data_IF_927343201039
#
_entry.id   IF_927343201039
#
_cell.length_a   1.000
_cell.length_b   1.000
_cell.length_c   1.000
_cell.angle_alpha   90.00
_cell.angle_beta   90.00
_cell.angle_gamma   90.00
#
_symmetry.space_group_name_H-M   'P 1'
#
loop_
_entity.id
_entity.type
_entity.pdbx_description
1 polymer ?
#
# COMPACT_ATOMS: atom_id res chain seq x y z
N UNK A 1 8.46 -27.36 6.11
CA UNK A 1 7.95 -25.80 5.34
C UNK A 1 7.18 -26.61 3.97
N UNK A 2 5.92 -26.29 4.72
CA UNK A 2 5.05 -26.98 3.68
C UNK A 2 4.87 -26.53 2.09
N UNK A 3 3.93 -27.21 1.04
CA UNK A 3 3.96 -26.85 0.01
C UNK A 3 3.14 -25.79 -0.04
N UNK A 4 2.45 -25.49 0.48
CA UNK A 4 1.39 -23.84 0.30
C UNK A 4 2.86 -22.45 0.57
N UNK A 5 3.80 -22.94 1.40
CA UNK A 5 4.90 -21.46 1.48
C UNK A 5 5.68 -21.27 0.32
N UNK A 6 5.68 -22.34 -0.56
CA UNK A 6 6.59 -22.42 -2.23
C UNK A 6 5.81 -22.34 -2.99
N UNK A 7 4.69 -22.57 -3.03
CA UNK A 7 3.60 -21.99 -3.55
C UNK A 7 2.77 -20.37 -3.52
N UNK A 8 2.60 -20.50 -1.95
CA UNK A 8 2.63 -18.96 -2.09
C UNK A 8 3.78 -18.01 -2.23
N UNK A 9 4.93 -18.31 -2.27
CA UNK A 9 6.45 -17.39 -2.98
C UNK A 9 6.27 -17.73 -4.40
N UNK A 10 6.04 -18.52 -5.23
CA UNK A 10 6.05 -18.94 -6.39
C UNK A 10 4.99 -17.76 -6.96
N UNK A 11 3.60 -18.13 -6.56
CA UNK A 11 2.89 -16.97 -6.63
C UNK A 11 3.38 -15.32 -6.54
N UNK A 12 3.68 -14.95 -5.37
CA UNK A 12 4.14 -13.70 -5.38
C UNK A 12 4.81 -12.75 -6.16
N UNK A 13 6.05 -14.03 -6.62
CA UNK A 13 7.22 -13.82 -7.29
C UNK A 13 6.64 -13.40 -8.98
N UNK A 14 5.79 -14.19 -9.37
CA UNK A 14 5.09 -14.26 -10.49
C UNK A 14 3.83 -13.07 -10.76
N UNK A 15 3.51 -12.45 -9.44
CA UNK A 15 2.44 -11.39 -9.26
C UNK A 15 3.65 -9.80 -9.17
N UNK A 16 4.75 -9.79 -8.93
CA UNK A 16 5.65 -9.31 -8.67
C UNK A 16 5.65 -8.55 -9.84
N UNK A 17 6.20 -9.65 -10.81
CA UNK A 17 6.97 -9.73 -11.69
C UNK A 17 5.88 -9.30 -12.92
N UNK A 18 4.65 -9.40 -12.94
CA UNK A 18 3.17 -8.75 -13.86
C UNK A 18 3.17 -7.39 -13.61
N UNK A 19 3.38 -7.03 -12.44
CA UNK A 19 3.49 -5.41 -11.97
C UNK A 19 4.29 -4.50 -12.33
N UNK A 20 5.30 -5.22 -12.40
CA UNK A 20 6.60 -4.51 -13.07
C UNK A 20 6.11 -4.49 -14.12
N UNK A 21 6.29 -5.23 -14.83
CA UNK A 21 5.52 -5.24 -16.85
C UNK A 21 4.53 -4.16 -16.97
N UNK A 22 3.45 -4.50 -16.07
CA UNK A 22 2.20 -3.38 -16.39
C UNK A 22 2.98 -1.86 -16.00
N UNK A 23 3.50 -1.70 -14.98
CA UNK A 23 4.24 -0.60 -14.64
C UNK A 23 4.94 0.18 -15.73
N UNK A 24 6.06 -0.70 -16.44
CA UNK A 24 6.80 -0.09 -17.20
C UNK A 24 5.92 0.40 -18.75
N UNK A 25 5.04 -0.74 -19.04
CA UNK A 25 4.16 -0.28 -20.41
C UNK A 25 3.32 0.81 -20.20
N UNK A 26 3.17 1.02 -19.11
CA UNK A 26 2.09 1.91 -18.65
C UNK A 26 2.87 3.82 -18.61
N UNK A 27 4.05 3.35 -18.48
CA UNK A 27 5.19 4.53 -17.79
C UNK A 27 5.40 4.86 -19.46
N UNK A 28 5.70 3.74 -19.98
CA UNK A 28 6.09 4.02 -21.49
C UNK A 28 5.36 4.47 -22.32
N UNK A 29 3.88 4.17 -22.26
CA UNK A 29 3.21 4.83 -23.23
C UNK A 29 2.06 5.21 -22.20
N UNK A 30 2.85 6.38 -21.39
CA UNK A 30 2.05 7.52 -20.64
C UNK A 30 0.45 7.01 -20.61
N UNK A 31 -0.20 6.41 -20.49
CA UNK A 31 -1.10 5.78 -20.15
C UNK A 31 -1.50 4.53 -20.00
N UNK A 32 -2.20 3.90 -19.20
CA UNK A 32 -3.12 2.26 -19.09
C UNK A 32 -3.56 2.09 -20.58
N UNK A 33 -3.94 3.21 -21.12
CA UNK A 33 -4.68 2.59 -22.57
C UNK A 33 -4.20 2.15 -23.55
N UNK A 34 -2.79 2.61 -23.29
CA UNK A 34 -1.87 2.41 -24.71
C UNK A 34 -0.92 1.42 -24.67
N UNK A 35 -1.44 0.33 -23.50
CA UNK A 35 -1.45 -1.41 -23.73
C UNK A 35 -2.53 -2.08 -23.76
N UNK A 36 -1.96 -3.39 -24.15
CA UNK A 36 -3.23 -4.59 -23.70
C UNK A 36 -3.07 -5.25 -23.11
N UNK A 37 -3.86 -6.45 -22.46
CA UNK A 37 -3.77 -7.14 -21.58
C UNK A 37 -2.73 -8.63 -22.56
N UNK A 38 -2.76 -8.59 -23.43
CA UNK A 38 -1.95 -9.15 -24.50
C UNK A 38 -0.68 -9.28 -24.72
N UNK A 39 -0.18 -7.69 -24.73
CA UNK A 39 0.96 -7.69 -24.98
C UNK A 39 1.60 -7.46 -23.85
N UNK A 40 0.83 -7.48 -22.45
CA UNK A 40 1.66 -7.48 -21.09
C UNK A 40 1.57 -9.07 -20.80
N UNK A 41 0.64 -10.06 -21.03
CA UNK A 41 1.29 -11.46 -20.88
C UNK A 41 2.18 -11.92 -21.74
N UNK A 42 2.47 -11.44 -22.98
CA UNK A 42 3.53 -11.62 -23.77
C UNK A 42 5.16 -10.87 -23.11
N UNK A 43 5.00 -10.00 -22.40
CA UNK A 43 6.12 -9.19 -22.15
C UNK A 43 6.58 -9.90 -20.82
N UNK A 44 5.17 -10.74 -20.33
CA UNK A 44 5.73 -11.44 -18.74
C UNK A 44 5.90 -13.22 -19.47
N UNK A 45 6.16 -13.88 -20.36
CA UNK A 45 5.97 -14.49 -21.09
C UNK A 45 5.11 -15.78 -20.10
N UNK A 46 3.60 -15.10 -20.10
CA UNK A 46 2.78 -16.44 -19.93
C UNK A 46 1.18 -16.32 -20.75
N UNK A 47 0.61 -17.39 -20.54
CA UNK A 47 -0.55 -17.30 -21.45
C UNK A 47 -1.71 -16.20 -20.51
N UNK A 48 -2.32 -15.69 -21.93
CA UNK A 48 -3.20 -14.66 -21.32
C UNK A 48 -4.39 -15.55 -20.28
N UNK A 49 -4.75 -16.39 -20.19
CA UNK A 49 -6.04 -17.40 -19.15
C UNK A 49 -4.85 -16.96 -17.51
N UNK A 50 -3.85 -16.97 -17.69
CA UNK A 50 -2.47 -17.04 -16.57
C UNK A 50 -2.54 -15.60 -16.47
N UNK A 51 -2.58 -15.02 -16.83
CA UNK A 51 -2.88 -13.27 -16.65
C UNK A 51 -3.72 -12.93 -15.45
N UNK A 52 -5.08 -13.72 -16.44
CA UNK A 52 -6.58 -13.26 -15.95
C UNK A 52 -6.39 -14.21 -14.63
N UNK A 53 -5.52 -15.56 -14.60
CA UNK A 53 -5.79 -16.24 -12.90
C UNK A 53 -5.16 -15.32 -11.78
N UNK A 54 -4.30 -13.98 -12.11
CA UNK A 54 -3.61 -13.18 -11.44
C UNK A 54 -4.33 -11.56 -11.49
N UNK A 55 -4.50 -11.18 -12.13
CA UNK A 55 -5.36 -9.61 -12.21
C UNK A 55 -6.17 -9.72 -13.19
N UNK A 56 -7.63 -9.11 -12.86
CA UNK A 56 -9.19 -9.43 -13.77
C UNK A 56 -8.78 -8.12 -15.21
N UNK A 57 -8.05 -6.87 -14.74
CA UNK A 57 -8.00 -6.05 -15.60
C UNK A 57 -6.58 -5.53 -15.55
N UNK A 58 -6.53 -4.59 -16.21
CA UNK A 58 -5.12 -3.94 -16.68
C UNK A 58 -4.78 -2.82 -15.27
N UNK A 59 -5.76 -2.06 -14.86
CA UNK A 59 -6.05 -0.93 -13.37
C UNK A 59 -5.54 -2.29 -12.37
N UNK A 60 -5.86 -3.91 -12.17
CA UNK A 60 -5.33 -4.29 -11.22
C UNK A 60 -3.65 -4.56 -12.05
N UNK A 61 -3.69 -4.71 -13.17
CA UNK A 61 -2.08 -5.48 -12.60
C UNK A 61 -1.03 -3.96 -13.35
N UNK A 62 -1.46 -2.64 -12.91
CA UNK A 62 -1.09 -1.58 -12.83
C UNK A 62 -0.68 -1.46 -11.49
N UNK A 63 -1.78 -1.28 -10.49
CA UNK A 63 -1.88 -1.27 -8.80
C UNK A 63 -1.05 -2.58 -8.34
N UNK A 64 -1.62 -3.14 -8.88
CA UNK A 64 -0.60 -4.65 -8.23
C UNK A 64 -1.87 -5.03 -7.32
N UNK A 65 -1.61 -6.25 -6.37
CA UNK A 65 -2.46 -6.31 -5.24
C UNK A 65 -2.71 -5.61 -4.10
N UNK A 66 -3.87 -5.69 -3.48
CA UNK A 66 -3.94 -4.57 -2.41
C UNK A 66 -2.53 -4.77 -1.11
N UNK A 67 -2.78 -4.26 -0.40
CA UNK A 67 -2.04 -3.55 0.91
C UNK A 67 -2.42 -4.98 1.49
N UNK A 68 -0.95 -5.85 2.18
CA UNK A 68 -1.52 -6.95 2.85
C UNK A 68 -1.27 -6.20 4.43
N UNK A 69 -1.99 -6.25 5.28
CA UNK A 69 -1.86 -5.79 7.17
C UNK A 69 -1.22 -7.05 7.24
N UNK A 70 0.24 -6.94 7.66
CA UNK A 70 1.00 -7.67 8.15
C UNK A 70 -0.17 -8.67 9.40
N UNK A 71 -0.47 -10.02 9.46
CA UNK A 71 -1.62 -10.67 10.44
C UNK A 71 -0.90 -10.33 11.84
N UNK A 72 -0.02 -10.70 12.30
CA UNK A 72 0.66 -10.47 13.58
C UNK A 72 0.68 -8.94 14.38
N UNK A 73 0.84 -7.82 13.31
CA UNK A 73 0.81 -6.80 13.56
C UNK A 73 -0.79 -6.14 13.83
N UNK A 74 -1.43 -6.71 13.01
CA UNK A 74 -2.76 -6.41 13.09
C UNK A 74 -3.62 -6.88 14.41
N UNK A 75 -2.82 -8.28 15.09
CA UNK A 75 -3.30 -8.81 15.97
C UNK A 75 -2.86 -8.08 16.97
N UNK A 76 -1.67 -8.10 17.03
CA UNK A 76 -1.46 -6.77 18.13
C UNK A 76 -2.07 -5.26 18.38
N UNK A 77 -2.66 -5.07 16.98
CA UNK A 77 -3.20 -3.45 17.17
C UNK A 77 -4.81 -3.88 17.32
N UNK A 78 -4.87 -4.64 17.01
CA UNK A 78 -6.20 -5.30 17.94
C UNK A 78 -6.40 -5.60 19.44
N UNK A 79 -5.46 -6.13 20.07
CA UNK A 79 -5.21 -6.27 21.22
C UNK A 79 -4.85 -5.10 22.11
N UNK A 80 -4.32 -4.05 21.39
CA UNK A 80 -4.32 -2.75 21.92
C UNK A 80 -3.19 -2.15 22.07
N UNK A 81 -1.94 -2.71 21.32
CA UNK A 81 -0.64 -2.95 21.14
C UNK A 81 -0.28 -2.28 19.82
N UNK A 82 1.29 -1.89 19.89
CA UNK A 82 1.93 -2.38 21.16
C UNK A 82 2.19 -0.86 22.36
N UNK A 83 1.59 -0.30 21.92
CA UNK A 83 1.85 1.08 22.97
C UNK A 83 0.82 1.06 24.02
N UNK A 84 -0.67 0.86 23.45
CA UNK A 84 -1.48 1.46 23.99
C UNK A 84 -2.63 2.58 23.53
N UNK A 85 -1.99 3.37 22.90
CA UNK A 85 -1.90 4.65 22.09
C UNK A 85 -1.97 4.04 20.70
N UNK A 86 -3.72 5.12 20.21
CA UNK A 86 -4.08 4.91 19.10
C UNK A 86 -3.18 5.23 18.04
N UNK A 87 -2.35 6.48 18.07
CA UNK A 87 -1.92 6.94 17.15
C UNK A 87 -0.39 6.33 16.72
N UNK A 88 0.23 5.85 18.07
CA UNK A 88 1.67 5.45 18.00
C UNK A 88 1.39 3.63 17.28
N UNK A 89 0.37 2.94 17.71
CA UNK A 89 0.07 1.83 16.98
C UNK A 89 -0.41 1.71 15.59
N UNK A 90 -1.26 3.10 15.22
CA UNK A 90 -1.18 2.89 13.40
C UNK A 90 -0.32 2.99 12.94
N UNK A 91 0.85 3.92 13.40
CA UNK A 91 2.28 4.15 13.07
C UNK A 91 3.08 2.64 12.86
N UNK A 92 3.32 1.91 14.14
CA UNK A 92 4.03 1.00 13.97
C UNK A 92 3.37 0.08 13.08
N UNK A 93 2.01 -0.27 12.86
CA UNK A 93 0.90 -0.88 11.64
C UNK A 93 1.85 -0.54 10.35
N UNK A 94 1.89 0.75 10.07
CA UNK A 94 2.27 1.40 8.47
C UNK A 94 4.16 0.95 8.44
N UNK A 95 4.48 1.39 9.40
CA UNK A 95 5.92 0.56 9.66
C UNK A 95 6.23 -0.92 9.67
N UNK A 96 5.23 -1.77 9.65
CA UNK A 96 4.99 -3.26 10.02
C UNK A 96 4.88 -3.81 7.91
N UNK A 97 4.08 -2.68 7.45
CA UNK A 97 3.64 -3.01 6.12
C UNK A 97 4.85 -2.39 5.59
N UNK A 98 5.92 -1.29 5.88
CA UNK A 98 6.85 -0.96 4.69
C UNK A 98 8.54 -1.96 5.13
N UNK A 99 8.31 -2.77 6.14
CA UNK A 99 9.18 -3.62 6.25
C UNK A 99 8.64 -4.79 5.58
N UNK A 100 7.88 -5.35 4.98
CA UNK A 100 7.40 -6.33 4.44
C UNK A 100 7.33 -6.14 2.92
N UNK A 101 7.78 -4.74 2.19
CA UNK A 101 8.13 -4.24 0.71
C UNK A 101 9.20 -3.71 0.37
N UNK A 102 9.92 -3.91 -0.83
CA UNK A 102 11.00 -3.12 -1.25
C UNK A 102 10.59 -1.71 -2.07
N UNK A 103 10.71 -1.17 -0.67
CA UNK A 103 10.91 0.54 -1.49
C UNK A 103 12.21 1.31 -1.42
N UNK A 104 12.04 1.61 -2.98
CA UNK A 104 12.55 2.24 -3.41
C UNK A 104 12.44 3.47 -4.26
N UNK A 105 13.15 4.87 -4.62
CA UNK A 105 12.20 5.83 -4.89
C UNK A 105 12.39 5.48 -6.71
N UNK A 106 13.38 4.79 -7.70
CA UNK A 106 12.83 4.64 -9.09
C UNK A 106 11.30 4.20 -8.77
N UNK A 107 10.89 3.21 -8.48
CA UNK A 107 9.67 2.24 -8.14
C UNK A 107 8.37 3.29 -7.58
N UNK A 108 8.83 4.23 -6.57
CA UNK A 108 8.03 5.01 -6.47
C UNK A 108 7.31 6.19 -7.44
N UNK A 109 8.58 6.72 -7.88
CA UNK A 109 8.51 7.50 -8.77
C UNK A 109 7.78 7.21 -10.60
N UNK A 110 7.74 5.65 -10.62
CA UNK A 110 7.12 5.35 -11.45
C UNK A 110 5.61 5.24 -11.03
N UNK A 111 5.73 4.59 -9.64
CA UNK A 111 4.00 4.57 -9.88
C UNK A 111 3.30 5.91 -9.48
N UNK A 112 3.76 7.00 -8.93
CA UNK A 112 3.23 8.32 -8.33
C UNK A 112 2.87 8.96 -10.65
N UNK A 113 3.96 9.16 -11.13
CA UNK A 113 3.51 9.58 -12.30
C UNK A 113 2.52 8.30 -13.01
N UNK A 114 2.77 7.14 -13.21
CA UNK A 114 1.61 6.77 -13.40
C UNK A 114 0.34 6.71 -12.95
N UNK A 115 0.06 6.82 -11.75
CA UNK A 115 -1.20 7.16 -10.88
C UNK A 115 -2.00 9.07 -11.55
N UNK A 116 -1.09 9.89 -11.38
CA UNK A 116 -1.15 10.58 -12.22
C UNK A 116 -2.00 11.69 -13.45
N UNK A 117 -0.91 10.25 -14.04
CA UNK A 117 -1.79 10.31 -15.67
C UNK A 117 -2.70 9.59 -16.00
N UNK A 118 -2.92 8.87 -15.15
CA UNK A 118 -4.76 8.05 -15.16
C UNK A 118 -5.46 8.03 -14.33
N UNK A 119 -6.06 8.66 -14.50
CA UNK A 119 -7.66 9.28 -13.34
C UNK A 119 -8.19 8.03 -12.25
N UNK A 120 -8.95 6.97 -13.17
CA UNK A 120 -8.78 5.81 -13.07
C UNK A 120 -8.87 4.97 -11.96
N UNK A 121 -7.08 4.87 -11.88
CA UNK A 121 -6.18 4.17 -10.86
C UNK A 121 -6.37 4.94 -9.93
N UNK A 122 -6.50 6.64 -9.36
CA UNK A 122 -6.91 7.23 -8.48
C UNK A 122 -8.44 6.91 -7.50
N UNK A 123 -9.49 6.20 -8.53
CA UNK A 123 -10.63 6.50 -8.35
C UNK A 123 -10.49 4.55 -7.57
N UNK A 124 -9.54 4.07 -7.87
CA UNK A 124 -9.36 2.24 -7.18
C UNK A 124 -9.05 2.33 -5.97
N UNK A 125 -7.61 3.16 -6.08
CA UNK A 125 -6.86 3.23 -5.03
C UNK A 125 -7.64 3.88 -3.67
N UNK A 126 -8.46 5.09 -4.30
CA UNK A 126 -9.43 5.43 -3.18
C UNK A 126 -10.39 4.56 -2.25
N UNK A 127 -10.85 3.85 -3.44
CA UNK A 127 -11.94 2.47 -2.76
C UNK A 127 -11.44 1.60 -2.22
N UNK A 128 -9.54 0.60 -2.74
CA UNK A 128 -9.02 -0.17 -1.74
C UNK A 128 -8.75 0.78 -0.42
N UNK A 129 -8.62 1.77 -0.45
CA UNK A 129 -8.32 2.69 0.89
C UNK A 129 -9.24 2.74 1.91
N UNK A 130 -10.64 2.70 1.46
CA UNK A 130 -11.86 2.95 2.04
C UNK A 130 -12.09 1.88 2.78
N UNK A 131 -11.87 0.24 1.83
CA UNK A 131 -12.02 -0.76 2.40
C UNK A 131 -11.14 -0.90 3.57
N UNK A 132 -9.71 -0.63 3.26
CA UNK A 132 -8.65 -0.40 4.79
C UNK A 132 -8.76 0.06 5.55
N UNK A 133 -9.64 1.45 5.49
CA UNK A 133 -9.99 2.09 6.78
C UNK A 133 -10.88 1.32 7.54
N UNK A 134 -12.07 0.98 6.57
CA UNK A 134 -13.27 0.39 7.34
C UNK A 134 -12.90 -0.69 8.37
N UNK A 135 -11.69 -1.83 7.75
CA UNK A 135 -11.28 -2.74 8.54
C UNK A 135 -10.40 -2.29 9.65
N UNK A 136 -9.47 -1.46 9.65
CA UNK A 136 -8.76 -0.73 10.71
C UNK A 136 -9.92 0.15 12.15
N UNK A 137 -10.44 0.58 11.31
CA UNK A 137 -11.91 1.20 12.38
C UNK A 137 -12.28 0.41 12.68
N UNK A 138 -13.01 -0.71 12.67
CA UNK A 138 -13.46 -2.12 12.86
C UNK A 138 -12.57 -2.64 14.16
N UNK A 139 -11.41 -3.16 13.95
CA UNK A 139 -10.03 -3.50 15.21
C UNK A 139 -9.81 -2.57 16.02
N UNK A 140 -10.35 -1.13 15.75
CA UNK A 140 -9.49 -0.19 16.41
C UNK A 140 -10.47 -0.21 17.50
N UNK A 141 -12.09 0.04 17.63
CA UNK A 141 -13.32 0.13 18.12
C UNK A 141 -13.41 -1.02 18.87
N UNK A 142 -12.89 -2.30 18.74
CA UNK A 142 -12.53 -3.39 19.45
C UNK A 142 -11.20 -3.32 20.24
N UNK A 143 -10.89 -2.50 20.40
CA UNK A 143 -9.37 -2.68 21.56
C UNK A 143 -9.93 -2.71 22.69
N UNK A 144 -9.65 -2.98 24.05
CA UNK A 144 -9.22 -2.84 24.99
C UNK A 144 -8.99 -1.66 25.59
N UNK A 145 -10.08 -1.32 26.64
CA UNK A 145 -9.80 0.11 27.13
C UNK A 145 -10.73 1.42 26.56
N UNK A 146 -10.80 1.24 25.34
CA UNK A 146 -11.04 2.62 24.50
C UNK A 146 -12.36 2.35 24.17
N UNK A 147 -13.13 3.41 24.47
CA UNK A 147 -14.73 3.23 23.59
C UNK A 147 -14.32 4.26 22.57
N UNK A 148 -13.48 4.50 22.14
CA UNK A 148 -12.63 5.85 20.49
C UNK A 148 -14.35 5.24 19.79
N UNK A 149 -14.74 7.13 19.13
CA UNK A 149 -15.77 6.90 18.58
C UNK A 149 -15.11 6.65 16.97
N UNK A 150 -15.90 5.89 16.11
CA UNK A 150 -15.24 5.81 14.96
C UNK A 150 -14.75 6.34 13.94
N UNK A 151 -15.73 7.78 14.50
CA UNK A 151 -15.20 9.04 13.14
C UNK A 151 -13.59 9.42 14.11
N UNK A 152 -13.47 9.49 14.90
CA UNK A 152 -12.04 9.67 15.35
C UNK A 152 -11.06 8.99 15.26
N UNK A 153 -11.34 7.11 15.26
CA UNK A 153 -10.22 6.35 14.54
C UNK A 153 -10.22 6.71 12.71
N UNK A 154 -11.45 7.24 12.40
CA UNK A 154 -11.46 7.46 10.65
C UNK A 154 -10.03 8.80 11.06
N UNK A 155 -10.57 9.89 11.79
CA UNK A 155 -9.82 11.09 11.59
C UNK A 155 -8.10 10.97 11.78
N UNK A 156 -7.99 10.12 12.87
CA UNK A 156 -6.72 9.37 13.40
C UNK A 156 -6.00 8.73 12.21
N UNK A 157 -6.46 7.83 11.45
CA UNK A 157 -6.27 6.99 9.90
C UNK A 157 -6.11 8.28 8.77
N UNK A 158 -7.12 9.26 8.86
CA UNK A 158 -6.89 10.20 7.34
C UNK A 158 -5.31 11.11 7.57
N UNK A 159 -5.52 11.59 8.80
CA UNK A 159 -4.09 12.24 9.29
C UNK A 159 -2.90 11.47 9.30
N UNK A 160 -1.97 10.09 9.43
CA UNK A 160 -1.75 9.57 9.36
C UNK A 160 -1.39 8.90 7.45
N UNK A 161 -2.52 9.38 7.10
CA UNK A 161 -2.64 9.30 5.61
C UNK A 161 -1.78 10.23 5.51
N UNK A 162 -2.25 11.59 5.40
CA UNK A 162 -1.49 12.43 5.07
C UNK A 162 -0.29 12.30 5.66
N UNK A 163 0.15 11.92 6.44
CA UNK A 163 1.64 11.96 6.71
C UNK A 163 2.58 11.02 5.89
N UNK A 164 2.02 10.23 5.36
CA UNK A 164 2.54 8.89 4.70
C UNK A 164 2.59 10.31 2.83
N UNK A 165 1.80 10.41 2.45
CA UNK A 165 1.47 10.94 1.35
C UNK A 165 2.29 12.20 1.11
N UNK A 166 3.08 12.84 2.59
CA UNK A 166 3.96 14.05 2.85
C UNK A 166 5.38 13.08 2.79
N UNK A 167 5.38 11.87 3.37
CA UNK A 167 6.70 11.64 2.89
C UNK A 167 6.87 10.80 1.99
N UNK A 168 5.61 10.46 0.86
CA UNK A 168 6.35 10.27 -0.30
C UNK A 168 6.42 11.29 -0.93
N UNK A 169 6.16 12.55 -0.99
CA UNK A 169 6.96 13.45 -1.71
C UNK A 169 7.71 13.72 -1.26
N UNK A 170 8.18 13.40 -0.05
CA UNK A 170 9.49 14.08 0.33
C UNK A 170 10.60 12.91 -0.34
N UNK A 171 10.27 11.87 0.21
CA UNK A 171 11.10 11.02 -0.29
C UNK A 171 11.37 10.44 -1.99
N UNK A 172 10.67 11.12 -3.11
CA UNK A 172 10.67 11.42 -4.22
C UNK A 172 11.65 12.78 -4.33
N UNK A 173 11.62 13.72 -3.77
CA UNK A 173 12.48 14.91 -3.79
C UNK A 173 13.89 14.33 -3.44
N UNK A 174 13.79 13.81 -2.07
CA UNK A 174 15.48 13.32 -1.68
C UNK A 174 15.43 11.98 -1.67
N UNK A 175 16.04 10.92 -1.93
CA UNK A 175 15.70 9.86 -1.72
C UNK A 175 16.95 8.76 -0.71
N UNK A 176 18.14 10.18 0.07
CA UNK A 176 19.01 9.45 0.60
C UNK A 176 18.22 10.03 2.15
N UNK A 177 17.07 10.39 2.47
CA UNK A 177 16.25 9.99 3.47
C UNK A 177 15.49 9.03 3.42
N UNK A 178 15.35 8.57 4.86
CA UNK A 178 14.84 7.03 5.29
C UNK A 178 12.99 7.22 5.47
N UNK A 179 12.83 6.15 4.56
CA UNK A 179 10.75 6.84 3.98
C UNK A 179 10.64 6.36 5.63
N UNK A 180 10.96 5.67 6.37
CA UNK A 180 10.41 4.98 7.95
C UNK A 180 10.53 6.40 8.58
N UNK A 181 11.66 7.03 8.67
CA UNK A 181 12.08 8.06 9.47
C UNK A 181 11.04 9.04 9.16
N UNK A 182 10.83 9.64 7.59
CA UNK A 182 10.22 10.58 7.14
C UNK A 182 8.53 10.15 7.67
N UNK A 183 7.98 8.85 7.82
CA UNK A 183 6.46 8.63 8.17
C UNK A 183 6.62 8.92 9.95
N UNK A 184 7.76 8.69 10.69
CA UNK A 184 8.21 9.02 12.45
C UNK A 184 7.98 9.93 12.41
N UNK A 185 8.79 10.96 11.70
CA UNK A 185 9.32 12.89 11.88
C UNK A 185 8.07 13.31 11.81
N UNK A 186 6.98 13.01 10.79
CA UNK A 186 5.52 13.46 10.53
C UNK A 186 4.87 13.72 11.52
N UNK A 187 4.38 12.25 12.02
CA UNK A 187 3.66 12.45 13.20
C UNK A 187 4.42 12.79 14.71
N UNK A 188 5.33 13.26 14.84
CA UNK A 188 5.97 13.88 15.98
C UNK A 188 5.66 15.39 15.42
N UNK A 189 5.69 15.85 14.14
CA UNK A 189 5.44 17.26 13.42
C UNK A 189 4.09 16.90 13.57
N UNK A 190 2.94 16.47 13.46
CA UNK A 190 1.10 16.31 13.63
C UNK A 190 1.57 16.84 15.33
N UNK A 191 2.03 16.26 16.24
CA UNK A 191 1.88 16.64 17.65
C UNK A 191 2.23 17.31 18.20
N UNK A 192 3.62 18.18 17.24
CA UNK A 192 3.91 19.89 17.62
C UNK A 192 3.20 20.95 17.29
N UNK A 193 2.10 20.66 16.13
CA UNK A 193 1.60 21.12 15.46
C UNK A 193 0.18 21.99 16.49
N UNK A 194 -0.12 20.56 16.78
CA UNK A 194 -1.98 20.09 16.95
C UNK A 194 -1.93 20.07 18.53
N UNK A 195 -0.60 19.98 19.44
CA UNK A 195 -0.98 19.37 21.10
C UNK A 195 -0.25 20.85 21.75
#
# INVERSE_FOLDING_TARGET
MTDSAIQRRGRRGTELRIVDAAQRLADERGSIDGFTMDELAEACDVSRRTLFNYFPSKVDAVLGPDVVLPSEAMDTFRTGGPSGDLIDDLQALVLAILENEDVDQPTIQRFDRIVHANPVLLITLKERMRHMVERLVEAAVQRPGGDLPPRDVQVAIAVLGGVVEVAVTTFIDDPEQDFAELIVSGITTVRRLFG
#
